data_IF_125155290721
#
_entry.id   IF_125155290721
#
_cell.length_a   1.000
_cell.length_b   1.000
_cell.length_c   1.000
_cell.angle_alpha   90.00
_cell.angle_beta   90.00
_cell.angle_gamma   90.00
#
_symmetry.space_group_name_H-M   'P 1'
#
loop_
_entity.id
_entity.type
_entity.pdbx_description
1 polymer ?
#
# COMPACT_ATOMS: atom_id res chain seq x y z
N UNK A 1 24.11 -16.81 -2.00
CA UNK A 1 22.37 -16.10 -1.35
C UNK A 1 23.13 -14.82 -1.43
N UNK A 2 22.11 -13.64 -1.23
CA UNK A 2 21.95 -12.62 -1.26
C UNK A 2 23.22 -11.60 -0.21
N UNK A 3 23.92 -10.74 -0.45
CA UNK A 3 24.38 -10.44 0.62
C UNK A 3 23.59 -9.22 1.74
N UNK A 4 23.92 -9.17 2.82
CA UNK A 4 22.86 -7.93 3.81
C UNK A 4 22.53 -6.68 3.25
N UNK A 5 23.61 -6.50 2.54
CA UNK A 5 22.87 -4.95 1.82
C UNK A 5 22.25 -5.43 0.94
N UNK A 6 22.34 -6.25 0.30
CA UNK A 6 21.56 -6.43 -1.15
C UNK A 6 19.80 -6.97 -0.72
N UNK A 7 19.75 -7.89 0.39
CA UNK A 7 18.78 -7.80 1.02
C UNK A 7 18.21 -6.62 1.60
N UNK A 8 18.79 -5.67 2.59
CA UNK A 8 17.85 -4.61 2.92
C UNK A 8 17.78 -3.77 1.30
N UNK A 9 18.52 -3.77 0.29
CA UNK A 9 17.91 -3.07 -0.65
C UNK A 9 16.22 -3.26 -0.80
N UNK A 10 16.11 -4.59 -1.27
CA UNK A 10 15.40 -5.52 -1.74
C UNK A 10 13.95 -5.33 -0.74
N UNK A 11 14.04 -5.92 0.61
CA UNK A 11 12.89 -5.96 1.38
C UNK A 11 12.33 -5.19 2.43
N UNK A 12 13.56 -3.68 2.33
CA UNK A 12 13.04 -2.72 3.54
C UNK A 12 12.13 -1.81 2.19
N UNK A 13 10.96 -1.70 2.52
CA UNK A 13 9.74 -0.44 2.10
C UNK A 13 8.69 0.65 2.35
N UNK A 14 9.55 0.71 3.67
CA UNK A 14 8.84 2.30 4.39
C UNK A 14 9.72 2.85 4.62
N UNK A 15 9.14 4.11 4.88
CA UNK A 15 9.81 5.70 4.60
C UNK A 15 10.43 6.31 3.31
N UNK A 16 11.70 6.13 3.28
CA UNK A 16 12.93 6.35 1.98
C UNK A 16 13.38 5.61 1.55
N UNK A 17 12.76 4.24 1.66
CA UNK A 17 13.48 2.81 1.33
C UNK A 17 13.43 2.60 -0.29
N UNK A 18 14.82 2.44 -0.96
CA UNK A 18 14.51 2.52 -2.07
C UNK A 18 13.84 1.20 -3.08
N UNK A 19 12.95 0.42 -2.75
CA UNK A 19 12.38 -0.47 -3.70
C UNK A 19 10.88 -0.14 -2.68
N UNK A 20 10.22 0.77 -1.82
CA UNK A 20 8.86 1.15 -1.37
C UNK A 20 8.82 2.28 -2.22
N UNK A 21 9.80 3.17 -2.99
CA UNK A 21 9.77 4.14 -3.54
C UNK A 21 9.51 3.93 -5.00
N UNK A 22 10.04 2.54 -5.38
CA UNK A 22 9.64 1.85 -6.91
C UNK A 22 8.61 1.54 -6.74
N UNK A 23 8.21 0.21 -5.29
CA UNK A 23 6.93 0.54 -5.89
C UNK A 23 5.64 1.04 -5.50
N UNK A 24 5.93 2.47 -5.18
CA UNK A 24 4.71 3.25 -5.47
C UNK A 24 4.80 4.05 -6.45
N UNK A 25 5.90 4.40 -7.06
CA UNK A 25 6.00 4.87 -8.31
C UNK A 25 5.51 3.99 -9.75
N UNK A 26 5.84 2.66 -9.56
CA UNK A 26 5.50 2.03 -10.58
C UNK A 26 4.47 0.63 -10.85
N UNK A 27 3.79 0.24 -9.71
CA UNK A 27 3.58 -0.72 -9.46
C UNK A 27 1.96 -0.42 -8.79
N UNK A 28 0.56 -0.68 -8.98
CA UNK A 28 -0.53 -1.09 -8.36
C UNK A 28 -0.65 -2.04 -7.52
N UNK A 29 -1.30 -1.65 -6.25
CA UNK A 29 -1.77 -2.29 -5.02
C UNK A 29 -2.50 -2.50 -4.59
N UNK A 30 -3.18 -3.58 -4.79
CA UNK A 30 -4.60 -3.89 -3.95
C UNK A 30 -4.78 -3.78 -3.16
N UNK A 31 -5.95 -3.53 -2.42
CA UNK A 31 -5.92 -2.59 -0.69
C UNK A 31 -6.70 -2.93 0.12
N UNK A 32 -8.25 -3.46 -0.63
CA UNK A 32 -9.34 -3.60 -0.34
C UNK A 32 -10.20 -3.99 -1.60
N UNK A 33 -11.37 -5.05 -0.64
CA UNK A 33 -12.14 -6.16 -1.74
C UNK A 33 -13.70 -4.56 -1.95
N UNK A 34 -13.50 -4.61 -3.25
CA UNK A 34 -14.65 -3.88 -3.31
C UNK A 34 -16.25 -3.87 -2.91
N UNK A 35 -16.30 -5.33 -2.60
CA UNK A 35 -17.56 -5.96 -2.14
C UNK A 35 -17.75 -5.48 -0.23
N UNK A 36 -16.21 -4.94 0.08
CA UNK A 36 -15.82 -4.81 1.87
C UNK A 36 -16.47 -3.06 1.83
N UNK A 37 -16.25 -2.24 0.48
CA UNK A 37 -16.58 -0.77 0.75
C UNK A 37 -17.73 -0.80 0.69
N UNK A 38 -18.97 -0.59 1.34
CA UNK A 38 -20.01 0.18 1.10
C UNK A 38 -20.37 1.45 0.61
N UNK A 39 -21.22 1.74 -0.36
CA UNK A 39 -21.49 3.19 -0.90
C UNK A 39 -21.84 3.97 0.37
N UNK A 40 -20.91 5.10 0.74
CA UNK A 40 -21.70 6.31 1.80
C UNK A 40 -21.43 5.60 3.20
N UNK A 41 -21.25 4.42 3.31
CA UNK A 41 -20.48 3.66 4.05
C UNK A 41 -18.98 3.98 5.10
N UNK A 42 -18.88 3.85 6.25
CA UNK A 42 -18.08 4.20 6.92
C UNK A 42 -16.66 3.66 6.50
N UNK A 43 -15.85 4.45 6.20
CA UNK A 43 -14.35 4.71 5.61
C UNK A 43 -13.55 3.21 6.75
N UNK A 44 -12.57 2.47 5.47
CA UNK A 44 -12.00 1.48 6.27
C UNK A 44 -10.65 1.86 6.32
N UNK A 45 -9.79 1.85 7.51
CA UNK A 45 -8.27 2.12 7.92
C UNK A 45 -7.50 1.28 6.44
N UNK A 46 -6.19 1.84 6.19
CA UNK A 46 -5.66 0.95 5.02
C UNK A 46 -4.29 1.31 5.35
N UNK A 47 -3.49 0.23 5.54
CA UNK A 47 -2.05 0.47 6.02
C UNK A 47 -1.25 -0.38 4.65
N UNK A 48 -0.26 0.60 3.48
CA UNK A 48 0.55 0.38 2.74
C UNK A 48 1.68 1.03 2.73
N UNK A 49 2.31 0.08 2.63
CA UNK A 49 4.04 0.25 2.81
C UNK A 49 4.64 1.49 3.87
N UNK A 50 4.22 1.38 4.78
CA UNK A 50 4.39 1.94 5.94
C UNK A 50 3.55 3.12 6.28
N UNK A 51 2.79 3.43 5.20
CA UNK A 51 2.22 4.71 5.32
C UNK A 51 0.37 4.16 5.27
N UNK A 52 -0.08 5.24 6.64
CA UNK A 52 -1.81 5.19 6.34
C UNK A 52 -2.60 6.20 5.88
N UNK A 53 -3.87 4.82 4.92
CA UNK A 53 -4.61 5.41 4.01
C UNK A 53 -6.40 5.07 4.51
N UNK A 54 -7.04 5.71 4.27
CA UNK A 54 -8.92 5.17 3.80
C UNK A 54 -8.89 4.73 2.53
N UNK A 55 -9.67 3.72 2.60
CA UNK A 55 -10.69 3.19 1.61
C UNK A 55 -12.09 3.57 1.99
N UNK A 56 -12.54 4.06 1.25
CA UNK A 56 -14.28 4.67 1.18
C UNK A 56 -14.50 4.83 -0.04
N UNK A 57 -16.44 4.52 -0.22
CA UNK A 57 -17.27 4.28 -1.50
C UNK A 57 -17.71 5.08 -1.43
N UNK A 58 -17.61 6.34 -2.51
CA UNK A 58 -18.85 7.52 -2.57
C UNK A 58 -20.13 6.80 -3.25
N UNK A 59 -21.26 7.91 -2.96
CA UNK A 59 -22.39 7.74 -3.17
C UNK A 59 -22.67 7.21 -4.71
N UNK A 60 -21.78 7.78 -5.41
CA UNK A 60 -22.06 7.88 -7.13
C UNK A 60 -20.94 6.49 -7.62
N UNK A 61 -20.52 5.65 -6.76
CA UNK A 61 -19.38 4.65 -6.82
C UNK A 61 -17.55 5.05 -6.82
#
# INVERSE_FOLDING_TARGET
MLTEEQNRLLTEVEGDAPFGQMMRERYWIPCARSAALVADGPPQHVRLLGDDYVAFRAADG
#
